data_IF_523666713048
#
_entry.id   IF_523666713048
#
_cell.length_a   1.000
_cell.length_b   1.000
_cell.length_c   1.000
_cell.angle_alpha   90.00
_cell.angle_beta   90.00
_cell.angle_gamma   90.00
#
_symmetry.space_group_name_H-M   'P 1'
#
loop_
_entity.id
_entity.type
_entity.pdbx_description
1 polymer ?
#
# COMPACT_ATOMS: atom_id res chain seq x y z
N UNK A 1 11.08 -49.70 -47.64
CA UNK A 1 9.70 -50.57 -47.49
C UNK A 1 8.80 -49.58 -46.87
N UNK A 2 7.86 -48.91 -47.70
CA UNK A 2 6.47 -49.03 -47.97
C UNK A 2 5.59 -49.30 -46.71
N UNK A 3 4.85 -48.83 -46.20
CA UNK A 3 3.75 -48.00 -46.97
C UNK A 3 2.88 -47.11 -45.95
N UNK A 4 2.25 -46.28 -47.14
CA UNK A 4 1.11 -45.66 -46.44
C UNK A 4 0.07 -45.99 -47.50
N UNK A 5 -1.53 -46.14 -47.77
CA UNK A 5 -2.29 -45.01 -47.46
C UNK A 5 -3.48 -45.26 -46.44
N UNK A 6 -4.27 -44.38 -46.98
CA UNK A 6 -5.70 -44.34 -46.66
C UNK A 6 -7.00 -43.43 -45.95
N UNK A 7 -7.32 -41.94 -45.79
CA UNK A 7 -8.14 -41.52 -47.08
C UNK A 7 -9.49 -42.22 -47.03
N UNK A 8 -10.21 -40.86 -47.13
CA UNK A 8 -11.97 -40.90 -47.53
C UNK A 8 -12.67 -40.40 -46.29
N UNK A 9 -13.53 -39.84 -46.29
CA UNK A 9 -14.51 -38.66 -47.70
C UNK A 9 -15.39 -37.80 -47.10
N UNK A 10 -15.00 -36.62 -47.55
CA UNK A 10 -16.40 -35.72 -47.89
C UNK A 10 -17.32 -36.02 -47.90
N UNK A 11 -18.68 -35.81 -47.46
CA UNK A 11 -19.84 -35.57 -48.07
C UNK A 11 -21.05 -35.65 -47.35
N UNK A 12 -21.59 -34.53 -47.02
CA UNK A 12 -22.86 -34.33 -47.78
C UNK A 12 -23.51 -32.31 -47.33
N UNK A 13 -23.72 -31.62 -48.30
CA UNK A 13 -24.45 -30.64 -48.20
C UNK A 13 -25.93 -30.95 -48.15
N UNK A 14 -26.90 -30.63 -47.08
CA UNK A 14 -28.27 -30.97 -47.28
C UNK A 14 -28.82 -29.42 -47.31
N UNK A 15 -29.18 -29.25 -48.08
CA UNK A 15 -30.00 -27.82 -48.83
C UNK A 15 -31.49 -28.35 -48.10
N UNK A 16 -32.28 -27.48 -47.03
CA UNK A 16 -33.83 -27.50 -46.94
C UNK A 16 -34.55 -26.46 -46.86
N UNK A 17 -35.39 -26.59 -47.85
CA UNK A 17 -36.48 -25.84 -48.36
C UNK A 17 -37.23 -25.46 -47.38
N UNK A 18 -37.78 -23.71 -47.90
CA UNK A 18 -38.73 -22.88 -46.85
C UNK A 18 -39.92 -23.41 -47.44
N UNK A 19 -40.95 -23.47 -46.56
CA UNK A 19 -42.07 -23.60 -46.16
C UNK A 19 -42.32 -24.77 -45.25
N UNK A 20 -43.09 -23.86 -44.31
CA UNK A 20 -44.10 -24.38 -43.40
C UNK A 20 -44.81 -22.99 -42.49
N UNK A 21 -44.79 -22.40 -42.72
CA UNK A 21 -46.02 -21.01 -41.84
C UNK A 21 -47.44 -22.60 -41.14
N UNK A 22 -47.29 -22.37 -39.22
CA UNK A 22 -49.03 -22.24 -38.97
C UNK A 22 -48.77 -21.69 -37.76
N UNK A 23 -49.50 -21.26 -37.24
CA UNK A 23 -49.92 -20.40 -36.42
C UNK A 23 -49.59 -20.90 -35.06
N UNK A 24 -49.49 -20.09 -33.65
CA UNK A 24 -49.61 -20.95 -32.12
C UNK A 24 -48.99 -19.65 -31.43
N UNK A 25 -49.94 -18.97 -31.34
CA UNK A 25 -50.07 -18.16 -29.82
C UNK A 25 -50.10 -18.26 -28.87
N UNK A 26 -49.26 -18.22 -28.45
CA UNK A 26 -48.86 -18.11 -26.62
C UNK A 26 -48.11 -17.05 -25.88
N UNK A 27 -48.39 -16.77 -24.77
CA UNK A 27 -48.49 -15.12 -23.87
C UNK A 27 -46.59 -15.26 -24.00
N UNK A 28 -46.27 -14.33 -24.27
CA UNK A 28 -44.76 -14.34 -23.74
C UNK A 28 -44.83 -13.24 -22.11
N UNK A 29 -44.74 -14.06 -20.71
CA UNK A 29 -44.66 -13.25 -20.15
C UNK A 29 -42.90 -12.77 -20.17
N UNK A 30 -42.96 -10.96 -20.19
CA UNK A 30 -41.84 -10.77 -20.37
C UNK A 30 -41.24 -10.41 -18.72
N UNK A 31 -40.40 -11.37 -18.25
CA UNK A 31 -39.31 -11.18 -17.40
C UNK A 31 -38.24 -10.17 -17.62
N UNK A 32 -38.07 -8.79 -17.35
CA UNK A 32 -37.39 -7.98 -17.01
C UNK A 32 -36.34 -8.32 -15.98
N UNK A 33 -35.42 -8.74 -16.74
CA UNK A 33 -34.37 -9.05 -15.77
C UNK A 33 -33.82 -7.90 -15.36
N UNK A 34 -33.82 -7.63 -14.15
CA UNK A 34 -32.99 -6.68 -13.44
C UNK A 34 -31.75 -7.12 -13.50
N UNK A 35 -31.28 -6.53 -14.08
CA UNK A 35 -29.45 -6.78 -14.31
C UNK A 35 -28.85 -6.14 -13.23
N UNK A 36 -29.06 -6.39 -11.98
CA UNK A 36 -28.33 -5.81 -11.00
C UNK A 36 -26.74 -5.47 -11.08
N UNK A 37 -26.26 -4.67 -11.74
CA UNK A 37 -24.90 -4.54 -11.73
C UNK A 37 -24.14 -4.11 -10.27
N UNK A 38 -23.66 -5.23 -9.81
CA UNK A 38 -22.94 -5.78 -8.60
C UNK A 38 -21.78 -5.06 -9.02
N UNK A 39 -22.00 -3.32 -9.04
CA UNK A 39 -20.50 -2.34 -8.66
C UNK A 39 -19.96 -3.04 -7.33
N UNK A 40 -18.60 -3.79 -8.02
CA UNK A 40 -17.48 -4.26 -7.29
C UNK A 40 -16.85 -3.02 -6.31
N UNK A 41 -17.12 -2.45 -5.23
CA UNK A 41 -16.13 -1.10 -4.76
C UNK A 41 -14.81 -1.23 -5.35
N UNK A 42 -14.39 -0.46 -6.34
CA UNK A 42 -13.37 -0.08 -6.83
C UNK A 42 -12.69 0.40 -5.44
N UNK A 43 -11.81 0.19 -5.07
CA UNK A 43 -10.90 0.45 -3.60
C UNK A 43 -10.48 2.20 -4.32
N UNK A 44 -10.48 3.09 -3.28
CA UNK A 44 -10.17 4.47 -3.86
C UNK A 44 -8.74 4.38 -3.71
N UNK A 45 -8.12 5.02 -4.36
CA UNK A 45 -6.74 5.32 -4.49
C UNK A 45 -6.82 6.76 -3.74
N UNK A 46 -8.05 7.72 -3.96
CA UNK A 46 -8.41 8.80 -3.62
C UNK A 46 -7.28 9.05 -1.86
N UNK A 47 -6.84 9.66 -1.82
CA UNK A 47 -6.38 10.53 -0.58
C UNK A 47 -7.28 11.05 0.25
N UNK A 48 -7.53 9.81 1.56
CA UNK A 48 -8.54 11.10 2.28
C UNK A 48 -8.32 12.41 3.08
N UNK A 49 -9.02 13.20 2.36
CA UNK A 49 -9.08 14.85 2.27
C UNK A 49 -8.30 15.03 4.17
N UNK A 50 -8.93 14.45 5.16
CA UNK A 50 -8.59 14.37 6.21
C UNK A 50 -7.05 14.37 6.50
N UNK A 51 -6.30 13.31 5.81
CA UNK A 51 -4.97 12.66 5.69
C UNK A 51 -3.60 13.42 4.59
N UNK A 52 -4.81 14.72 3.89
CA UNK A 52 -4.14 15.13 2.86
C UNK A 52 -2.62 16.06 4.14
N UNK A 53 -1.84 15.92 3.19
CA UNK A 53 -0.55 17.20 3.57
C UNK A 53 -0.81 18.44 3.24
N UNK A 54 -0.47 18.87 4.95
CA UNK A 54 -0.79 21.12 4.88
C UNK A 54 -0.10 21.61 5.54
N UNK A 55 0.46 22.64 5.67
CA UNK A 55 0.71 23.54 6.09
C UNK A 55 -0.34 24.24 7.30
N UNK A 56 0.28 23.87 9.04
CA UNK A 56 -0.67 24.16 9.89
C UNK A 56 -0.11 24.81 10.84
N UNK A 57 -0.09 25.07 11.89
CA UNK A 57 0.19 26.27 12.91
C UNK A 57 0.82 25.03 14.09
N UNK A 58 1.80 24.79 14.54
CA UNK A 58 2.09 23.64 15.41
C UNK A 58 3.23 24.47 16.23
N UNK A 59 2.38 24.16 17.66
CA UNK A 59 3.07 25.22 18.53
C UNK A 59 4.02 23.76 19.19
N UNK A 60 5.63 23.73 18.94
CA UNK A 60 6.34 22.79 19.47
C UNK A 60 7.46 23.48 20.47
N UNK A 61 8.36 22.82 20.96
CA UNK A 61 9.88 23.29 21.51
C UNK A 61 10.80 22.49 20.78
N UNK A 62 10.45 21.91 19.62
CA UNK A 62 11.36 21.20 18.70
C UNK A 62 12.10 22.34 17.64
N UNK A 63 12.97 22.15 17.63
CA UNK A 63 13.57 22.78 16.18
C UNK A 63 13.10 22.74 15.03
N UNK A 64 13.34 23.65 13.84
CA UNK A 64 13.62 23.64 12.47
C UNK A 64 14.14 21.89 11.79
N UNK A 65 13.25 21.41 11.49
CA UNK A 65 13.85 20.52 10.25
C UNK A 65 13.69 19.16 11.35
N UNK A 66 13.13 19.18 12.90
CA UNK A 66 12.63 18.60 13.44
C UNK A 66 11.71 17.47 12.94
N UNK A 67 11.39 15.69 12.80
CA UNK A 67 10.40 15.29 12.50
C UNK A 67 9.38 15.09 13.65
N UNK A 68 7.99 15.03 14.26
CA UNK A 68 7.67 14.87 15.02
C UNK A 68 6.15 14.16 14.88
N UNK A 69 6.26 12.41 14.87
CA UNK A 69 5.44 11.47 14.75
C UNK A 69 4.52 11.42 15.77
N UNK A 70 3.24 11.94 15.70
CA UNK A 70 1.94 12.26 16.55
C UNK A 70 1.07 10.66 16.52
N UNK A 71 1.37 9.15 17.20
CA UNK A 71 0.32 8.00 16.31
C UNK A 71 -0.96 8.20 17.04
N UNK A 72 -1.18 8.42 17.42
CA UNK A 72 -3.01 8.99 18.36
C UNK A 72 -3.45 9.85 17.20
N UNK A 73 -3.05 10.79 16.80
CA UNK A 73 -4.00 11.33 15.45
C UNK A 73 -4.07 10.83 14.43
N UNK A 74 -2.49 10.05 14.10
CA UNK A 74 -2.43 9.22 12.80
C UNK A 74 -1.68 10.32 11.92
N UNK A 75 -0.63 11.30 12.21
CA UNK A 75 0.09 12.55 11.56
C UNK A 75 1.13 12.72 11.89
N UNK A 76 2.55 12.90 10.97
CA UNK A 76 3.39 13.31 11.23
C UNK A 76 3.87 14.74 10.54
N UNK A 77 4.56 15.39 11.30
CA UNK A 77 4.56 16.80 11.40
C UNK A 77 6.23 17.52 11.00
N UNK A 78 6.57 17.67 10.11
CA UNK A 78 7.92 18.17 9.45
C UNK A 78 8.07 19.74 10.35
N UNK A 79 8.99 20.21 11.39
CA UNK A 79 8.85 21.40 11.86
C UNK A 79 9.64 22.31 10.71
N UNK A 80 8.83 23.50 10.38
CA UNK A 80 9.43 24.56 9.93
C UNK A 80 9.93 25.92 10.48
N UNK A 81 9.64 25.58 11.79
CA UNK A 81 9.71 27.11 12.39
C UNK A 81 8.89 28.33 12.82
N UNK A 82 8.81 28.74 13.31
CA UNK A 82 8.04 29.94 13.72
C UNK A 82 6.52 29.34 13.78
N UNK A 83 6.76 28.52 14.96
CA UNK A 83 5.17 27.82 15.33
C UNK A 83 4.67 27.27 14.00
N UNK A 84 4.89 26.84 12.72
CA UNK A 84 4.83 25.79 11.94
C UNK A 84 5.22 24.88 11.56
N UNK A 85 4.57 23.71 11.42
CA UNK A 85 5.21 22.65 10.39
C UNK A 85 4.61 22.62 9.10
N UNK A 86 4.70 21.38 8.23
CA UNK A 86 4.11 20.56 7.41
C UNK A 86 3.41 19.19 7.88
N UNK A 87 2.47 19.43 8.48
CA UNK A 87 1.42 18.07 8.52
C UNK A 87 1.12 17.07 7.54
N UNK A 88 1.56 15.93 7.44
CA UNK A 88 1.59 14.25 6.26
C UNK A 88 0.93 13.70 7.00
N UNK A 89 -0.58 12.76 6.83
CA UNK A 89 -1.19 11.83 7.05
C UNK A 89 -0.48 10.26 7.31
N UNK A 90 -0.32 9.62 8.29
CA UNK A 90 0.30 8.02 8.31
C UNK A 90 -0.84 7.36 8.28
N UNK A 91 -0.31 5.86 8.72
CA UNK A 91 -0.30 5.15 8.76
C UNK A 91 0.67 4.49 10.33
N UNK A 92 0.35 3.69 11.30
CA UNK A 92 1.38 3.48 12.15
C UNK A 92 0.85 1.74 12.85
N UNK A 93 2.10 1.77 13.96
CA UNK A 93 2.07 0.43 14.49
C UNK A 93 0.24 0.05 15.24
N UNK A 94 -0.19 -1.11 14.90
CA UNK A 94 -1.28 -1.90 15.96
C UNK A 94 -0.89 -1.79 17.36
N UNK A 95 -1.72 -2.23 18.01
CA UNK A 95 -1.84 -2.17 19.99
C UNK A 95 -0.30 -3.02 19.77
N UNK A 96 0.32 -3.19 21.10
CA UNK A 96 1.67 -3.89 21.40
C UNK A 96 2.63 -3.35 19.73
N UNK A 97 2.76 -2.92 19.41
CA UNK A 97 3.84 -2.54 18.07
C UNK A 97 4.48 -1.05 18.07
N UNK A 98 3.84 0.08 19.19
CA UNK A 98 4.14 1.38 19.14
C UNK A 98 5.31 1.67 19.64
N UNK A 99 6.22 1.98 19.43
CA UNK A 99 7.50 2.78 19.73
C UNK A 99 7.62 3.38 20.24
N UNK A 100 7.83 4.36 20.87
CA UNK A 100 8.28 5.89 20.77
C UNK A 100 9.66 6.60 21.82
N UNK A 101 9.89 8.08 22.12
CA UNK A 101 11.40 8.40 22.08
C UNK A 101 12.04 8.77 20.72
N UNK A 102 13.28 9.28 21.08
CA UNK A 102 14.20 9.77 20.37
C UNK A 102 14.86 9.26 19.00
N UNK A 103 14.90 9.73 17.98
CA UNK A 103 15.92 8.74 17.13
C UNK A 103 16.73 9.44 16.03
N UNK A 104 16.97 9.24 15.13
CA UNK A 104 17.45 10.50 14.24
C UNK A 104 17.37 9.30 12.56
N UNK A 105 17.33 10.29 11.62
CA UNK A 105 17.75 9.23 10.26
C UNK A 105 18.86 9.02 10.37
N UNK A 106 18.78 7.71 9.95
CA UNK A 106 20.53 6.88 9.92
C UNK A 106 21.00 6.77 8.10
N UNK A 107 19.72 6.44 7.19
CA UNK A 107 19.76 6.38 6.54
C UNK A 107 18.55 6.62 5.50
N UNK A 108 18.96 6.88 3.99
CA UNK A 108 17.41 6.86 3.29
C UNK A 108 17.67 6.32 2.16
N UNK A 109 16.69 5.25 1.29
CA UNK A 109 16.60 5.09 0.00
C UNK A 109 15.25 5.28 -0.74
N UNK A 110 15.54 5.21 -1.94
CA UNK A 110 14.59 5.03 -2.93
C UNK A 110 14.20 4.00 -3.09
N UNK A 111 12.91 3.57 -3.70
CA UNK A 111 12.34 2.59 -3.95
C UNK A 111 13.16 0.84 -3.77
N UNK A 112 12.91 1.03 -1.99
CA UNK A 112 13.96 0.19 -1.39
C UNK A 112 13.04 -1.28 -1.22
N UNK A 113 13.86 -2.44 -1.53
CA UNK A 113 13.77 -3.68 -1.70
C UNK A 113 13.47 -3.68 -0.09
N UNK A 114 12.43 -5.16 -0.27
CA UNK A 114 11.42 -4.88 1.26
C UNK A 114 11.94 -6.42 1.80
N UNK A 115 12.14 -6.41 2.62
CA UNK A 115 12.88 -8.10 2.94
C UNK A 115 11.82 -8.46 4.36
N UNK A 116 10.81 -9.45 4.25
CA UNK A 116 9.61 -9.77 5.17
C UNK A 116 10.32 -10.42 6.30
N UNK A 117 9.75 -9.87 7.19
CA UNK A 117 10.56 -10.95 8.86
C UNK A 117 9.36 -12.51 9.05
N UNK A 118 10.51 -13.06 9.56
CA UNK A 118 9.65 -14.51 9.67
C UNK A 118 8.29 -14.20 10.52
N UNK A 119 8.02 -13.53 11.39
CA UNK A 119 6.67 -13.20 12.05
C UNK A 119 5.37 -12.91 10.89
N UNK A 120 6.52 -11.91 9.83
CA UNK A 120 5.47 -11.24 8.47
C UNK A 120 4.93 -12.51 7.66
N UNK A 121 5.56 -13.62 7.49
CA UNK A 121 5.47 -14.13 6.42
C UNK A 121 4.92 -15.69 7.58
N UNK A 122 4.75 -15.91 8.82
CA UNK A 122 3.71 -16.44 9.39
C UNK A 122 2.33 -15.95 9.75
N UNK A 123 2.39 -14.91 9.69
CA UNK A 123 0.81 -14.09 9.55
C UNK A 123 0.13 -13.53 8.35
N UNK A 124 1.19 -14.03 7.39
CA UNK A 124 0.86 -13.37 5.93
C UNK A 124 1.33 -14.39 4.69
N UNK A 125 1.48 -15.61 4.79
CA UNK A 125 2.13 -16.87 4.15
C UNK A 125 1.69 -15.93 2.47
N UNK A 126 0.63 -15.85 2.16
CA UNK A 126 0.42 -15.88 0.69
C UNK A 126 1.56 -14.65 0.16
N UNK A 127 2.31 -14.03 0.94
CA UNK A 127 3.33 -12.98 0.44
C UNK A 127 4.85 -13.80 0.05
N UNK A 128 4.63 -15.38 0.43
CA UNK A 128 5.84 -15.61 -0.06
C UNK A 128 5.32 -16.20 -1.22
N UNK A 129 4.61 -15.92 -2.33
CA UNK A 129 4.43 -15.93 -3.80
C UNK A 129 5.11 -14.92 -4.52
N UNK A 130 5.21 -13.62 -3.82
CA UNK A 130 5.62 -12.62 -4.43
C UNK A 130 7.29 -12.46 -4.12
N UNK A 131 7.85 -13.34 -3.15
CA UNK A 131 9.07 -12.71 -3.05
C UNK A 131 10.22 -13.84 -4.09
N UNK A 132 11.45 -12.44 -4.00
CA UNK A 132 12.37 -13.39 -5.01
C UNK A 132 13.83 -13.47 -4.49
N UNK A 133 14.66 -13.91 -5.10
CA UNK A 133 15.82 -13.79 -4.27
C UNK A 133 16.94 -12.41 -4.33
N UNK A 134 17.07 -11.99 -3.66
CA UNK A 134 17.74 -10.85 -3.72
C UNK A 134 19.01 -10.70 -2.75
N UNK A 135 19.82 -9.64 -2.92
CA UNK A 135 21.01 -9.54 -2.70
C UNK A 135 21.15 -9.19 -0.97
N UNK A 136 20.00 -8.96 -0.39
CA UNK A 136 20.01 -9.39 0.91
C UNK A 136 19.31 -10.44 1.69
N UNK A 137 19.03 -11.82 0.12
CA UNK A 137 17.66 -12.22 0.83
C UNK A 137 16.64 -12.78 -0.08
N UNK A 138 15.45 -13.42 0.04
CA UNK A 138 14.19 -13.41 0.07
C UNK A 138 13.26 -12.35 0.05
N UNK A 139 13.49 -11.39 -0.68
CA UNK A 139 12.61 -10.13 -0.47
C UNK A 139 11.62 -9.70 -1.85
N UNK A 140 10.78 -8.44 -1.69
CA UNK A 140 10.16 -7.77 -2.73
C UNK A 140 11.26 -6.89 -3.05
N UNK A 141 11.38 -6.21 -4.55
CA UNK A 141 12.50 -5.82 -5.01
C UNK A 141 11.43 -4.44 -5.38
N UNK A 142 12.27 -3.33 -5.00
CA UNK A 142 12.11 -2.21 -4.68
C UNK A 142 10.96 -1.75 -6.33
N UNK A 143 9.72 -1.04 -5.84
CA UNK A 143 8.78 -0.39 -6.69
C UNK A 143 7.65 0.16 -6.44
N UNK A 144 6.58 -0.08 -7.17
CA UNK A 144 5.08 0.15 -7.06
C UNK A 144 4.50 -0.06 -6.09
N UNK A 145 5.02 -1.63 -6.42
CA UNK A 145 3.83 -2.90 -5.65
C UNK A 145 4.84 -3.24 -4.46
N UNK A 146 5.67 -2.35 -4.04
CA UNK A 146 6.60 -2.69 -2.67
C UNK A 146 6.07 -2.03 -1.66
N UNK A 147 5.63 -2.86 -0.64
CA UNK A 147 5.38 -2.47 1.06
C UNK A 147 5.49 -1.17 1.56
N UNK A 148 7.03 -1.07 1.04
CA UNK A 148 7.88 0.42 1.45
C UNK A 148 7.77 1.37 0.63
N UNK A 149 7.46 1.19 -0.44
CA UNK A 149 6.25 2.34 -1.33
C UNK A 149 7.95 3.08 -1.90
N UNK A 150 7.76 4.00 -1.82
CA UNK A 150 8.67 5.12 -3.05
C UNK A 150 9.88 5.76 -2.38
N UNK A 151 9.82 5.84 -0.90
CA UNK A 151 11.34 5.88 -0.08
C UNK A 151 11.03 5.43 1.41
N UNK A 152 11.72 5.36 1.94
CA UNK A 152 12.25 4.88 3.10
C UNK A 152 13.68 5.34 4.03
N UNK A 153 13.14 6.05 5.12
CA UNK A 153 13.58 6.61 6.52
C UNK A 153 14.16 5.49 7.00
N UNK A 154 15.30 5.18 7.52
CA UNK A 154 15.94 4.34 8.76
C UNK A 154 16.30 4.92 9.77
N UNK A 155 15.55 4.71 10.86
CA UNK A 155 15.53 5.35 12.28
C UNK A 155 16.76 4.71 13.47
N UNK A 156 17.22 5.10 13.46
CA UNK A 156 18.43 5.05 14.78
C UNK A 156 18.44 5.76 16.20
N UNK A 157 18.74 4.80 17.22
CA UNK A 157 18.79 5.65 18.25
C UNK A 157 20.34 5.05 18.66
N UNK A 158 21.00 6.50 18.74
CA UNK A 158 22.57 6.03 18.90
C UNK A 158 23.05 5.10 17.85
N UNK A 159 23.59 4.08 18.29
CA UNK A 159 24.74 3.09 17.41
C UNK A 159 23.42 1.56 16.71
N UNK A 160 22.15 2.05 17.34
CA UNK A 160 21.37 0.86 17.44
C UNK A 160 19.88 0.77 16.83
N UNK A 161 20.01 -0.14 15.61
CA UNK A 161 18.73 0.47 14.83
C UNK A 161 17.79 0.28 15.62
N UNK A 162 16.63 0.54 15.57
CA UNK A 162 15.82 0.84 15.96
C UNK A 162 14.62 -0.41 15.50
N UNK A 163 14.75 -0.37 14.30
CA UNK A 163 13.79 -1.41 13.59
C UNK A 163 12.47 -0.35 12.70
N UNK A 164 12.62 0.18 13.30
CA UNK A 164 10.99 1.55 12.64
C UNK A 164 12.21 2.42 11.86
N UNK A 165 10.69 2.48 10.80
CA UNK A 165 10.61 3.03 9.39
C UNK A 165 9.95 3.98 9.22
N UNK A 166 10.08 5.30 8.83
CA UNK A 166 9.08 6.22 7.90
C UNK A 166 9.60 5.88 6.26
N UNK A 167 8.02 5.13 5.73
CA UNK A 167 8.48 4.90 4.44
C UNK A 167 6.98 5.08 3.91
N UNK A 168 6.82 5.00 2.23
CA UNK A 168 5.94 5.13 1.84
C UNK A 168 4.97 3.91 1.59
N UNK A 169 3.86 3.49 1.12
CA UNK A 169 2.93 2.17 1.22
C UNK A 169 2.38 2.17 -0.48
N UNK A 170 2.31 1.20 -0.47
CA UNK A 170 1.29 0.02 -1.89
C UNK A 170 0.01 0.13 -1.36
N UNK A 171 -0.14 0.54 -0.51
CA UNK A 171 -1.37 0.06 0.70
C UNK A 171 -1.93 1.61 1.09
N UNK A 172 -2.11 2.70 -0.13
CA UNK A 172 -2.90 3.81 0.36
C UNK A 172 -4.00 4.28 1.23
N UNK A 173 -4.51 3.02 1.12
CA UNK A 173 -6.56 3.35 1.76
C UNK A 173 -5.95 2.75 3.42
N UNK A 174 -4.62 2.76 3.81
CA UNK A 174 -4.56 2.31 5.20
C UNK A 174 -4.06 3.50 5.76
N UNK A 175 -3.92 4.83 5.48
CA UNK A 175 -3.48 6.12 5.99
C UNK A 175 -4.57 6.19 7.11
N UNK A 176 -4.23 6.64 8.27
CA UNK A 176 -5.22 6.63 9.15
C UNK A 176 -5.71 5.80 10.23
N UNK A 177 -4.95 4.64 9.94
CA UNK A 177 -5.26 3.14 10.74
C UNK A 177 -4.06 2.67 11.57
N UNK A 178 -4.09 1.71 12.30
CA UNK A 178 -3.08 1.15 13.21
C UNK A 178 -2.77 -0.09 12.38
N UNK A 179 -2.27 -0.35 11.39
CA UNK A 179 -2.07 -1.45 10.62
C UNK A 179 -0.43 -2.21 10.41
N UNK A 180 0.41 -1.49 10.70
CA UNK A 180 1.42 -1.71 10.75
C UNK A 180 1.93 -2.84 11.71
N UNK A 181 3.35 -3.46 11.48
CA UNK A 181 4.40 -4.02 12.47
C UNK A 181 5.32 -2.78 13.16
N UNK A 182 4.77 -1.59 13.60
CA UNK A 182 5.80 -0.87 14.03
C UNK A 182 6.25 0.47 13.30
N UNK A 183 6.36 -0.30 12.04
CA UNK A 183 6.59 1.17 10.99
C UNK A 183 5.72 2.41 10.59
N UNK A 184 6.12 3.43 10.68
CA UNK A 184 5.12 4.96 10.27
C UNK A 184 5.39 4.92 8.65
N UNK A 185 4.04 4.89 7.97
CA UNK A 185 3.70 4.16 6.51
C UNK A 185 3.11 5.47 6.36
N UNK A 186 3.32 6.02 5.04
CA UNK A 186 3.10 7.45 4.38
C UNK A 186 2.17 7.00 2.94
N UNK A 187 1.58 8.12 2.24
CA UNK A 187 1.10 8.14 0.78
C UNK A 187 2.27 8.44 0.44
N UNK A 188 2.93 7.69 -0.92
CA UNK A 188 3.63 7.69 -1.59
C UNK A 188 4.80 9.36 -1.94
N UNK A 189 3.84 10.23 -2.62
CA UNK A 189 3.81 11.33 -2.61
C UNK A 189 4.28 12.15 -1.16
N UNK A 190 4.11 11.90 -0.32
CA UNK A 190 3.78 12.63 1.10
C UNK A 190 5.55 12.39 1.69
N UNK A 191 5.80 11.10 1.14
CA UNK A 191 7.13 10.53 1.87
C UNK A 191 8.29 11.19 0.52
N UNK A 192 8.36 11.25 -0.56
CA UNK A 192 8.72 11.97 -1.40
C UNK A 192 8.96 13.57 -1.06
N UNK A 193 7.70 13.90 -0.73
CA UNK A 193 8.00 15.28 0.02
C UNK A 193 8.92 14.98 1.29
N UNK A 194 8.84 14.91 1.81
CA UNK A 194 9.40 14.44 3.51
C UNK A 194 10.80 14.47 3.33
N UNK A 195 11.37 12.85 2.50
CA UNK A 195 12.73 12.61 2.34
C UNK A 195 13.02 13.53 1.29
N UNK A 196 12.91 14.88 0.59
CA UNK A 196 13.53 15.81 -0.04
C UNK A 196 14.04 16.75 0.79
N UNK A 197 12.85 16.92 1.88
CA UNK A 197 13.59 17.86 3.23
C UNK A 197 14.43 17.80 3.75
N UNK A 198 14.52 16.59 4.31
CA UNK A 198 15.15 16.09 5.16
C UNK A 198 16.54 14.91 4.79
N UNK A 199 17.71 15.36 5.87
CA UNK A 199 18.83 14.76 5.45
C UNK A 199 18.96 13.94 6.66
N UNK A 200 20.62 13.14 6.59
CA UNK A 200 20.63 11.93 7.55
C UNK A 200 21.18 12.99 8.98
N UNK A 201 21.08 12.10 9.98
CA UNK A 201 21.10 12.86 11.22
C UNK A 201 19.88 13.63 11.66
N UNK A 202 18.58 14.10 10.60
CA UNK A 202 17.34 14.72 11.43
C UNK A 202 16.78 13.64 12.43
N UNK A 203 16.71 14.84 13.45
CA UNK A 203 15.66 14.31 14.60
C UNK A 203 14.13 13.95 14.18
N UNK A 204 14.02 12.98 15.18
CA UNK A 204 12.61 12.28 15.08
C UNK A 204 12.42 12.28 16.61
N UNK A 205 11.05 12.54 16.71
CA UNK A 205 10.80 12.56 17.93
C UNK A 205 8.95 11.84 18.02
N UNK A 206 8.77 10.78 18.45
CA UNK A 206 7.83 9.83 17.89
C UNK A 206 7.37 9.76 19.67
N UNK A 207 5.73 10.54 19.73
CA UNK A 207 5.23 10.41 20.89
C UNK A 207 4.50 9.12 21.05
N UNK A 208 4.11 9.45 22.53
CA UNK A 208 3.72 7.93 22.81
C UNK A 208 2.22 8.18 22.99
N UNK A 209 1.92 6.56 22.11
CA UNK A 209 0.28 6.59 22.03
C UNK A 209 -0.12 6.07 23.47
N UNK A 210 -1.23 6.70 23.90
CA UNK A 210 -1.70 6.70 25.13
C UNK A 210 -2.98 5.76 25.16
N UNK A 211 -2.01 4.31 24.38
CA UNK A 211 -3.00 3.22 24.80
C UNK A 211 -3.00 2.39 25.89
N UNK A 212 -3.78 2.89 26.98
CA UNK A 212 -3.93 2.01 28.33
C UNK A 212 -3.07 3.16 29.43
N UNK A 213 -3.91 3.57 30.00
CA UNK A 213 -3.99 3.68 31.75
C UNK A 213 -5.22 3.01 31.75
#
# INVERSE_FOLDING_TARGET
MISEPRGLKLDYMGVLSRRDLIAGASAAGAMLGLGGCASTPTRSTEVDPVYRRADVQYATREPRGTIVVDPMHHYLYYVKGGGQARRYGIAVGGEGFGWSGVATVHSKQEWPDWYPTKEILERHPELTAGLQELPGGQGMPGGPDSPLGARALYLWQGNKDTLYRIHGTNEPWKIGSNVSSGCIRMYNEDVIDLYDRVGIRTKVVVLASNAGS
#
